data_IF_475769499659
#
_entry.id   IF_475769499659
#
_cell.length_a   1.000
_cell.length_b   1.000
_cell.length_c   1.000
_cell.angle_alpha   90.00
_cell.angle_beta   90.00
_cell.angle_gamma   90.00
#
_symmetry.space_group_name_H-M   'P 1'
#
loop_
_entity.id
_entity.type
_entity.pdbx_description
1 polymer ?
#
# COMPACT_ATOMS: atom_id res chain seq x y z
N UNK A 1 -18.02 27.04 45.38
CA UNK A 1 -18.12 28.16 44.52
C UNK A 1 -16.90 27.57 43.08
N UNK A 2 -17.88 26.92 41.87
CA UNK A 2 -16.74 26.68 41.15
C UNK A 2 -17.30 27.64 39.67
N UNK A 3 -16.46 28.09 39.09
CA UNK A 3 -16.23 29.36 37.75
C UNK A 3 -17.21 28.49 36.80
N UNK A 4 -18.17 28.66 35.84
CA UNK A 4 -18.39 28.23 34.75
C UNK A 4 -18.17 28.98 33.60
N UNK A 5 -16.91 28.67 33.08
CA UNK A 5 -16.27 29.29 31.63
C UNK A 5 -17.52 29.11 30.79
N UNK A 6 -17.63 30.57 29.71
CA UNK A 6 -18.58 30.77 28.55
C UNK A 6 -17.66 30.13 27.64
N UNK A 7 -18.36 29.28 26.67
CA UNK A 7 -18.23 28.68 25.36
C UNK A 7 -18.49 29.76 24.31
N UNK A 8 -17.56 30.32 24.05
CA UNK A 8 -17.42 31.85 22.32
C UNK A 8 -18.40 30.79 21.30
N UNK A 9 -19.13 30.94 20.58
CA UNK A 9 -19.50 30.31 19.68
C UNK A 9 -19.49 31.17 18.59
N UNK A 10 -18.77 30.51 16.97
CA UNK A 10 -17.75 31.27 16.09
C UNK A 10 -19.19 32.07 15.19
N UNK A 11 -19.06 33.15 14.99
CA UNK A 11 -19.55 34.03 14.46
C UNK A 11 -20.03 33.30 12.87
N UNK A 12 -21.34 33.59 12.71
CA UNK A 12 -21.66 32.84 11.26
C UNK A 12 -21.37 33.85 10.22
N UNK A 13 -20.23 33.28 9.01
CA UNK A 13 -19.35 34.00 8.24
C UNK A 13 -20.73 34.54 7.12
N UNK A 14 -21.07 35.75 6.77
CA UNK A 14 -21.45 36.20 5.38
C UNK A 14 -21.80 35.65 4.26
N UNK A 15 -22.58 35.35 3.73
CA UNK A 15 -23.07 34.46 2.32
C UNK A 15 -21.96 35.71 1.31
N UNK A 16 -20.78 36.00 0.86
CA UNK A 16 -20.25 36.87 0.10
C UNK A 16 -20.84 36.34 -1.53
N UNK A 17 -21.47 37.38 -1.97
CA UNK A 17 -22.60 37.38 -3.21
C UNK A 17 -21.39 37.05 -4.04
N UNK A 18 -21.64 36.14 -5.04
CA UNK A 18 -20.98 35.51 -6.11
C UNK A 18 -21.57 36.86 -6.94
N UNK A 19 -20.17 37.33 -8.11
CA UNK A 19 -19.72 38.37 -8.59
C UNK A 19 -20.63 38.03 -9.88
N UNK A 20 -21.98 38.85 -10.72
CA UNK A 20 -23.22 38.90 -11.35
C UNK A 20 -21.67 38.21 -13.09
N UNK A 21 -22.84 37.89 -13.38
CA UNK A 21 -22.47 37.07 -14.62
C UNK A 21 -21.71 38.52 -16.05
N UNK A 22 -20.13 38.24 -15.73
CA UNK A 22 -19.47 38.61 -16.96
C UNK A 22 -19.89 37.99 -18.18
N UNK A 23 -20.67 38.71 -19.03
CA UNK A 23 -20.99 38.67 -20.33
C UNK A 23 -20.00 38.05 -20.72
N UNK A 24 -20.05 36.84 -21.08
CA UNK A 24 -18.74 35.67 -21.60
C UNK A 24 -18.65 36.42 -22.64
N UNK A 25 -17.58 36.82 -23.11
CA UNK A 25 -16.66 37.53 -24.23
C UNK A 25 -16.94 36.30 -25.70
N UNK A 26 -18.28 35.95 -26.44
CA UNK A 26 -18.47 35.37 -27.67
C UNK A 26 -17.38 35.52 -28.67
N UNK A 27 -16.45 34.35 -28.81
CA UNK A 27 -15.46 34.70 -30.05
C UNK A 27 -15.80 33.43 -31.03
N UNK A 28 -15.58 33.77 -32.57
CA UNK A 28 -15.43 33.40 -33.28
C UNK A 28 -14.07 32.32 -33.41
N UNK A 29 -14.56 30.70 -34.45
CA UNK A 29 -13.42 29.67 -34.27
C UNK A 29 -12.56 30.72 -34.82
N UNK A 30 -12.33 31.26 -35.70
CA UNK A 30 -10.89 31.87 -35.71
C UNK A 30 -9.89 32.50 -34.38
N UNK A 31 -10.59 33.10 -33.91
CA UNK A 31 -10.29 33.65 -32.34
C UNK A 31 -10.09 32.70 -31.59
N UNK A 32 -11.33 31.86 -31.26
CA UNK A 32 -10.85 30.59 -30.72
C UNK A 32 -9.19 29.57 -31.12
N UNK A 33 -9.43 29.23 -32.38
CA UNK A 33 -8.52 28.46 -32.52
C UNK A 33 -7.22 28.88 -32.02
N UNK A 34 -6.98 30.87 -32.46
CA UNK A 34 -5.51 31.26 -31.62
C UNK A 34 -5.39 30.76 -30.42
N UNK A 35 -6.40 31.20 -29.46
CA UNK A 35 -6.55 31.12 -28.35
C UNK A 35 -5.72 29.88 -27.60
N UNK A 36 -6.50 28.69 -28.15
CA UNK A 36 -6.28 27.73 -27.91
C UNK A 36 -4.91 26.71 -28.99
N UNK A 37 -4.05 27.70 -29.02
CA UNK A 37 -3.17 27.35 -30.10
C UNK A 37 -3.02 26.27 -31.04
N UNK A 38 -4.29 26.34 -31.98
CA UNK A 38 -4.77 24.53 -33.08
C UNK A 38 -5.47 25.56 -34.14
N UNK A 39 -5.44 24.86 -34.93
CA UNK A 39 -6.28 24.62 -36.57
C UNK A 39 -7.75 25.41 -36.35
N UNK A 40 -8.28 26.12 -37.32
CA UNK A 40 -9.44 26.17 -37.23
C UNK A 40 -10.57 25.29 -37.57
N UNK A 41 -10.13 24.16 -38.33
CA UNK A 41 -10.30 23.08 -38.61
C UNK A 41 -10.50 21.75 -37.61
N UNK A 42 -9.73 21.70 -36.42
CA UNK A 42 -9.42 21.56 -34.93
C UNK A 42 -10.79 21.86 -34.17
N UNK A 43 -10.87 22.80 -34.16
CA UNK A 43 -12.19 23.86 -33.66
C UNK A 43 -13.50 23.01 -33.98
N UNK A 44 -13.33 22.78 -35.62
CA UNK A 44 -15.12 22.21 -35.77
C UNK A 44 -14.72 21.15 -35.27
N UNK A 45 -13.72 20.19 -35.24
CA UNK A 45 -13.46 18.78 -34.65
C UNK A 45 -13.92 18.73 -33.44
N UNK A 46 -13.22 19.59 -32.70
CA UNK A 46 -14.07 19.57 -31.02
C UNK A 46 -15.46 19.85 -30.60
N UNK A 47 -15.75 20.71 -31.97
CA UNK A 47 -17.44 21.38 -31.71
C UNK A 47 -18.34 19.69 -32.19
N UNK A 48 -17.54 19.41 -32.97
CA UNK A 48 -18.72 17.85 -33.48
C UNK A 48 -18.39 17.24 -31.85
N UNK A 49 -17.17 16.37 -31.67
CA UNK A 49 -17.00 15.64 -30.71
C UNK A 49 -17.30 16.14 -29.28
N UNK A 50 -18.32 17.66 -29.48
CA UNK A 50 -18.90 17.98 -28.46
C UNK A 50 -17.97 18.35 -27.34
N UNK A 51 -16.86 18.60 -27.69
CA UNK A 51 -16.04 19.28 -26.04
C UNK A 51 -15.93 20.49 -26.11
N UNK A 52 -16.37 21.63 -26.99
CA UNK A 52 -16.61 22.66 -26.92
C UNK A 52 -18.03 22.89 -27.39
N UNK A 53 -19.06 23.86 -26.80
CA UNK A 53 -19.93 23.58 -27.48
C UNK A 53 -20.36 25.83 -27.89
N UNK A 54 -20.72 26.09 -28.95
CA UNK A 54 -21.44 27.28 -29.40
C UNK A 54 -22.63 27.28 -28.95
N UNK A 55 -22.54 29.00 -28.93
CA UNK A 55 -23.99 29.87 -28.36
C UNK A 55 -23.95 30.78 -29.25
N UNK A 56 -24.91 30.57 -29.92
CA UNK A 56 -25.87 31.53 -31.11
C UNK A 56 -24.84 31.60 -32.37
N UNK A 57 -24.14 32.75 -32.26
CA UNK A 57 -22.91 33.01 -33.53
C UNK A 57 -21.52 32.86 -33.19
N UNK A 58 -21.05 32.38 -32.08
CA UNK A 58 -19.60 31.70 -31.87
C UNK A 58 -19.59 30.98 -30.44
N UNK A 59 -18.52 31.24 -29.90
CA UNK A 59 -17.95 30.13 -28.60
C UNK A 59 -18.05 31.20 -27.69
N UNK A 60 -18.29 30.79 -26.14
CA UNK A 60 -18.08 31.27 -24.63
C UNK A 60 -16.38 31.12 -24.51
N UNK A 61 -15.58 32.10 -24.57
CA UNK A 61 -14.43 31.73 -24.62
C UNK A 61 -13.76 30.89 -23.11
N UNK A 62 -14.16 31.72 -22.31
CA UNK A 62 -13.85 30.77 -20.81
C UNK A 62 -14.33 29.46 -20.99
N UNK A 63 -15.47 29.08 -21.57
CA UNK A 63 -16.15 27.86 -21.25
C UNK A 63 -15.39 27.08 -21.91
N UNK A 64 -15.01 27.10 -23.58
CA UNK A 64 -14.29 26.65 -24.43
C UNK A 64 -12.90 26.32 -23.67
N UNK A 65 -12.56 27.12 -23.36
CA UNK A 65 -11.00 26.87 -22.73
C UNK A 65 -10.76 26.04 -21.44
N UNK A 66 -11.82 26.13 -20.64
CA UNK A 66 -11.91 25.01 -19.11
C UNK A 66 -12.15 23.65 -20.11
N UNK A 67 -13.14 23.62 -20.99
CA UNK A 67 -13.77 22.24 -21.18
C UNK A 67 -12.52 21.71 -22.49
N UNK A 68 -11.54 22.55 -23.27
CA UNK A 68 -10.40 21.72 -23.73
C UNK A 68 -9.62 21.20 -23.09
N UNK A 69 -9.28 22.18 -21.50
CA UNK A 69 -8.28 21.32 -20.51
C UNK A 69 -8.98 20.27 -20.29
N UNK A 70 -9.92 20.05 -19.85
CA UNK A 70 -10.36 19.18 -19.53
C UNK A 70 -10.62 18.13 -20.72
N UNK A 71 -10.54 17.92 -21.21
CA UNK A 71 -10.52 17.15 -22.66
C UNK A 71 -8.86 16.70 -22.98
N UNK A 72 -8.02 17.96 -22.80
CA UNK A 72 -6.64 17.32 -22.67
C UNK A 72 -6.04 16.36 -21.58
N UNK A 73 -6.91 16.73 -20.40
CA UNK A 73 -6.78 15.76 -19.36
C UNK A 73 -7.15 14.46 -19.03
N UNK A 74 -8.19 14.42 -19.67
CA UNK A 74 -8.92 12.93 -20.07
C UNK A 74 -8.19 12.13 -21.26
N UNK A 75 -7.45 12.68 -22.42
CA UNK A 75 -6.97 12.54 -23.34
C UNK A 75 -5.70 11.39 -22.71
N UNK A 76 -4.71 12.63 -21.90
CA UNK A 76 -3.82 11.93 -21.45
C UNK A 76 -3.79 11.03 -20.31
N UNK A 77 -5.46 11.20 -19.68
CA UNK A 77 -5.41 9.93 -18.75
C UNK A 77 -5.93 8.39 -19.51
N UNK A 78 -6.37 8.58 -20.61
CA UNK A 78 -6.87 7.64 -21.79
C UNK A 78 -5.58 6.76 -22.39
N UNK A 79 -4.17 7.71 -22.53
CA UNK A 79 -3.03 7.14 -23.22
C UNK A 79 -2.76 5.53 -22.53
N UNK A 80 -3.09 4.60 -23.28
CA UNK A 80 -2.26 2.92 -22.20
C UNK A 80 -0.88 3.38 -22.16
N UNK A 81 0.00 3.96 -22.76
CA UNK A 81 0.90 4.40 -22.48
C UNK A 81 1.52 4.98 -21.43
N UNK A 82 0.70 5.53 -20.68
CA UNK A 82 0.74 6.46 -19.24
C UNK A 82 0.52 5.38 -18.21
N UNK A 83 -0.79 4.91 -18.33
CA UNK A 83 -1.06 3.62 -17.52
C UNK A 83 -0.08 2.48 -17.21
N UNK A 84 0.72 2.14 -18.42
CA UNK A 84 1.70 0.79 -18.24
C UNK A 84 2.63 1.53 -17.50
N UNK A 85 3.61 3.15 -17.80
CA UNK A 85 4.56 3.36 -17.57
C UNK A 85 4.13 3.73 -15.92
N UNK A 86 3.01 4.50 -15.52
CA UNK A 86 2.27 4.14 -13.68
C UNK A 86 2.65 3.31 -13.06
N UNK A 87 2.30 2.35 -14.16
CA UNK A 87 1.96 0.71 -13.59
C UNK A 87 3.64 0.27 -13.21
N UNK A 88 4.37 0.57 -14.40
CA UNK A 88 5.79 -0.21 -14.37
C UNK A 88 6.92 1.25 -13.18
N UNK A 89 6.49 1.97 -12.75
CA UNK A 89 6.75 2.76 -11.95
C UNK A 89 6.59 2.39 -10.31
N UNK A 90 5.07 2.08 -10.47
CA UNK A 90 4.42 1.33 -8.90
C UNK A 90 6.06 0.36 -8.88
N UNK A 91 5.86 -0.93 -9.50
CA UNK A 91 6.87 -1.71 -9.22
C UNK A 91 7.77 -1.60 -8.72
N UNK A 92 8.64 -0.47 -9.63
CA UNK A 92 10.08 -0.25 -9.68
C UNK A 92 10.47 0.09 -7.91
N UNK A 93 9.16 0.86 -7.98
CA UNK A 93 9.42 1.81 -6.61
C UNK A 93 9.09 0.73 -5.46
N UNK A 94 8.66 -1.05 -5.64
CA UNK A 94 8.11 -1.68 -4.30
C UNK A 94 9.25 -2.63 -4.47
N UNK A 95 9.88 -2.93 -5.56
CA UNK A 95 10.54 -3.53 -5.95
C UNK A 95 12.40 -3.06 -5.17
N UNK A 96 12.04 -1.79 -5.25
CA UNK A 96 13.26 -0.98 -4.21
C UNK A 96 13.18 -0.60 -2.81
N UNK A 97 11.67 -0.71 -2.53
CA UNK A 97 11.96 -0.86 -1.23
C UNK A 97 11.91 -1.68 -0.43
N UNK A 98 11.38 -2.89 -1.18
CA UNK A 98 11.80 -4.64 -0.57
C UNK A 98 13.24 -4.77 -0.19
N UNK A 99 14.02 -4.04 -1.42
CA UNK A 99 15.36 -4.14 -1.07
C UNK A 99 15.89 -3.57 -0.22
N UNK A 100 15.51 -1.79 -0.12
CA UNK A 100 15.84 -1.29 0.84
C UNK A 100 15.67 -1.78 2.21
N UNK A 101 14.43 -2.50 2.46
CA UNK A 101 13.89 -3.23 3.68
C UNK A 101 14.80 -4.21 3.92
N UNK A 102 15.61 -5.24 3.05
CA UNK A 102 16.46 -6.36 3.14
C UNK A 102 17.46 -5.93 3.17
N UNK A 103 18.19 -4.43 2.89
CA UNK A 103 19.56 -4.16 3.47
C UNK A 103 19.90 -3.46 4.93
N UNK A 104 18.25 -2.72 5.49
CA UNK A 104 18.20 -2.76 6.97
C UNK A 104 18.53 -3.68 8.00
N UNK A 105 18.11 -4.82 7.30
CA UNK A 105 17.85 -6.38 7.83
C UNK A 105 16.39 -6.40 8.63
N UNK A 106 15.63 -5.60 8.15
CA UNK A 106 14.30 -5.32 8.65
C UNK A 106 13.42 -6.50 8.01
N UNK A 107 14.21 -7.10 6.84
CA UNK A 107 13.49 -8.27 6.28
C UNK A 107 14.31 -9.03 5.93
N UNK A 108 14.12 -11.06 6.12
CA UNK A 108 15.16 -11.70 5.98
C UNK A 108 14.18 -12.73 5.69
N UNK A 109 15.43 -13.71 4.61
CA UNK A 109 14.71 -14.66 3.48
C UNK A 109 14.27 -15.86 4.66
N UNK A 110 12.85 -16.44 4.46
CA UNK A 110 12.08 -17.43 5.24
C UNK A 110 13.12 -18.61 5.37
N UNK A 111 13.63 -18.91 4.11
CA UNK A 111 14.56 -20.29 3.96
C UNK A 111 16.01 -20.13 5.08
N UNK A 112 16.40 -18.67 5.13
CA UNK A 112 17.73 -18.82 6.07
C UNK A 112 17.24 -18.85 7.90
N UNK A 113 16.52 -18.80 7.89
CA UNK A 113 15.39 -18.63 9.16
C UNK A 113 14.79 -19.81 9.28
N UNK A 114 14.41 -20.61 8.73
CA UNK A 114 14.26 -22.32 8.95
C UNK A 114 15.43 -23.38 9.04
N UNK A 115 16.26 -22.51 7.86
CA UNK A 115 17.98 -23.05 8.40
C UNK A 115 18.39 -22.60 9.51
N UNK A 116 18.72 -21.52 9.87
CA UNK A 116 18.72 -21.11 11.24
C UNK A 116 18.38 -21.93 12.38
N UNK A 117 17.04 -21.95 12.36
CA UNK A 117 15.80 -23.00 13.42
C UNK A 117 16.30 -24.41 13.38
N UNK A 118 16.76 -24.99 12.55
CA UNK A 118 16.88 -26.46 12.29
C UNK A 118 17.83 -26.81 12.89
N UNK A 119 19.35 -26.21 12.88
CA UNK A 119 20.25 -26.01 13.29
C UNK A 119 20.15 -26.04 14.82
N UNK A 120 19.81 -24.47 15.21
CA UNK A 120 19.38 -24.60 16.71
C UNK A 120 18.69 -26.12 17.07
N UNK A 121 17.26 -26.22 17.07
CA UNK A 121 16.35 -27.42 17.20
C UNK A 121 17.64 -28.63 17.47
N UNK A 122 18.59 -28.47 16.35
CA UNK A 122 19.48 -30.31 16.33
C UNK A 122 20.39 -29.76 17.38
N UNK A 123 21.23 -28.87 17.94
CA UNK A 123 21.92 -28.68 18.93
C UNK A 123 21.20 -29.03 19.95
N UNK A 124 19.72 -28.34 20.50
CA UNK A 124 19.19 -28.62 21.55
C UNK A 124 19.04 -30.15 21.82
N UNK A 125 18.82 -30.53 20.67
CA UNK A 125 17.97 -32.07 20.37
C UNK A 125 19.32 -32.87 21.20
N UNK A 126 20.36 -32.93 20.51
CA UNK A 126 21.75 -33.57 20.75
C UNK A 126 21.79 -33.71 21.83
N UNK A 127 22.12 -32.46 22.74
CA UNK A 127 22.76 -31.96 24.40
C UNK A 127 21.44 -32.40 25.15
N UNK A 128 19.97 -32.70 24.92
CA UNK A 128 19.21 -32.73 25.85
C UNK A 128 18.94 -34.21 25.67
N UNK A 129 19.73 -35.06 24.29
CA UNK A 129 19.05 -36.34 24.77
C UNK A 129 20.47 -36.92 25.74
N UNK A 130 21.53 -36.46 25.44
CA UNK A 130 22.68 -36.93 26.24
C UNK A 130 22.87 -36.79 28.12
N UNK A 131 21.86 -36.22 28.48
CA UNK A 131 21.75 -35.50 29.70
C UNK A 131 21.31 -36.36 30.88
N UNK A 132 20.70 -37.25 30.48
CA UNK A 132 20.26 -38.11 31.65
C UNK A 132 21.58 -38.80 31.74
N UNK A 133 22.28 -39.65 30.48
CA UNK A 133 23.53 -39.97 30.63
C UNK A 133 25.07 -39.36 31.19
N UNK A 134 24.58 -37.88 31.27
CA UNK A 134 25.35 -37.22 31.88
C UNK A 134 25.59 -36.99 33.25
N UNK A 135 24.24 -36.61 33.53
CA UNK A 135 23.98 -36.34 35.32
C UNK A 135 23.40 -37.54 36.05
N UNK A 136 22.89 -38.74 35.61
CA UNK A 136 22.79 -39.84 36.31
C UNK A 136 23.96 -40.35 36.91
N UNK A 137 24.02 -40.41 38.54
CA UNK A 137 25.10 -41.46 38.87
C UNK A 137 25.18 -42.98 37.88
N UNK A 138 26.19 -43.49 38.09
CA UNK A 138 26.89 -44.79 37.55
C UNK A 138 25.55 -46.01 38.34
N UNK A 139 24.71 -46.85 37.33
CA UNK A 139 23.86 -47.71 38.09
C UNK A 139 22.50 -46.70 38.52
N UNK A 140 22.38 -45.49 38.51
CA UNK A 140 20.98 -45.29 38.93
C UNK A 140 19.85 -45.14 38.14
N UNK A 141 19.45 -46.01 37.48
CA UNK A 141 18.08 -46.19 36.65
C UNK A 141 16.76 -45.05 36.99
N UNK A 142 16.88 -45.12 38.39
CA UNK A 142 15.57 -44.18 38.63
C UNK A 142 15.54 -42.64 38.27
N UNK A 143 16.64 -42.16 38.95
CA UNK A 143 17.60 -40.63 38.44
C UNK A 143 17.47 -40.43 36.95
N UNK A 144 18.14 -41.36 36.08
CA UNK A 144 17.78 -41.30 35.01
C UNK A 144 16.61 -41.54 34.07
N UNK A 145 15.50 -42.10 34.46
CA UNK A 145 14.44 -41.86 33.95
C UNK A 145 13.43 -40.13 34.60
N UNK A 146 13.89 -40.13 35.41
CA UNK A 146 13.42 -39.07 36.05
C UNK A 146 13.51 -37.94 34.82
N UNK A 147 15.18 -38.11 34.48
CA UNK A 147 15.97 -36.65 33.76
C UNK A 147 15.16 -36.62 32.33
N UNK A 148 15.15 -38.26 31.64
CA UNK A 148 14.64 -38.11 30.42
C UNK A 148 12.81 -37.86 30.53
N UNK A 149 12.14 -38.02 31.59
CA UNK A 149 10.70 -37.07 31.62
C UNK A 149 10.80 -35.89 31.27
N UNK A 150 11.38 -35.02 32.21
CA UNK A 150 11.81 -33.99 32.42
C UNK A 150 12.34 -33.11 30.96
N UNK A 151 13.25 -34.30 29.95
CA UNK A 151 13.38 -33.71 29.10
C UNK A 151 12.52 -33.94 27.80
N UNK A 152 11.66 -35.06 28.06
CA UNK A 152 10.62 -35.08 27.19
C UNK A 152 9.48 -33.98 27.44
N UNK A 153 9.07 -33.81 28.43
CA UNK A 153 8.24 -32.80 28.73
C UNK A 153 8.74 -31.18 28.39
N UNK A 154 9.71 -30.87 28.64
CA UNK A 154 10.44 -29.75 28.12
C UNK A 154 10.02 -29.35 26.01
N UNK A 155 10.51 -31.09 25.45
CA UNK A 155 10.11 -30.94 24.25
C UNK A 155 8.98 -30.80 23.46
N UNK A 156 8.06 -31.34 24.29
CA UNK A 156 6.42 -31.57 24.03
C UNK A 156 6.61 -30.11 24.45
N UNK A 157 6.46 -29.41 25.03
CA UNK A 157 6.15 -27.84 25.49
C UNK A 157 6.85 -26.62 24.25
N UNK A 158 7.75 -26.83 24.38
CA UNK A 158 8.63 -26.14 22.95
C UNK A 158 8.13 -26.82 21.71
N UNK A 159 7.61 -27.56 21.46
CA UNK A 159 6.94 -28.14 20.19
C UNK A 159 5.37 -27.55 20.02
N UNK A 160 4.81 -27.43 21.32
CA UNK A 160 3.01 -26.71 21.36
C UNK A 160 3.38 -25.37 21.26
N UNK A 161 4.60 -24.68 21.88
CA UNK A 161 4.98 -23.52 21.44
C UNK A 161 5.07 -22.70 19.99
N UNK A 162 5.70 -23.47 19.71
CA UNK A 162 6.10 -23.23 17.86
C UNK A 162 4.64 -23.12 17.11
N UNK A 163 3.94 -24.60 17.04
CA UNK A 163 2.81 -24.84 16.88
C UNK A 163 1.55 -23.54 17.41
N UNK A 164 1.54 -23.18 18.13
CA UNK A 164 0.38 -21.96 18.79
C UNK A 164 1.02 -21.01 18.57
N UNK A 165 1.93 -20.66 17.59
CA UNK A 165 2.83 -19.32 17.25
C UNK A 165 2.42 -19.24 15.99
N UNK A 166 2.32 -20.65 15.16
CA UNK A 166 2.46 -20.53 13.54
C UNK A 166 0.87 -20.76 13.63
N UNK A 167 0.04 -21.38 13.97
CA UNK A 167 -1.33 -21.50 13.62
C UNK A 167 -1.92 -19.72 14.00
N UNK A 168 -1.21 -18.94 14.69
CA UNK A 168 -1.46 -17.30 15.01
C UNK A 168 -0.75 -16.85 13.04
N UNK A 169 -0.33 -16.92 13.46
CA UNK A 169 0.49 -16.37 11.88
C UNK A 169 -0.17 -17.13 10.60
N UNK A 170 -0.90 -17.82 10.83
CA UNK A 170 -1.85 -18.59 9.80
C UNK A 170 -0.94 -19.33 8.59
N UNK A 171 -0.16 -19.76 9.12
CA UNK A 171 1.04 -20.75 8.23
C UNK A 171 0.05 -22.41 8.07
N UNK A 172 0.49 -22.61 6.86
CA UNK A 172 -0.43 -23.98 6.91
C UNK A 172 0.75 -24.91 7.52
N UNK A 173 -0.50 -25.86 7.65
CA UNK A 173 0.04 -27.18 8.16
C UNK A 173 1.45 -27.89 7.37
N UNK A 174 2.19 -28.64 8.44
CA UNK A 174 3.48 -29.08 8.13
C UNK A 174 3.02 -29.85 6.88
N UNK A 175 1.99 -30.44 7.29
CA UNK A 175 1.50 -31.81 5.75
C UNK A 175 1.54 -31.18 4.63
N UNK A 176 0.96 -29.93 4.38
CA UNK A 176 0.81 -28.80 2.99
C UNK A 176 1.97 -28.53 2.74
N UNK A 177 2.55 -28.36 3.04
CA UNK A 177 4.22 -27.49 3.18
C UNK A 177 4.48 -28.75 2.26
N UNK A 178 4.73 -28.58 1.44
CA UNK A 178 5.89 -29.27 -0.21
C UNK A 178 6.28 -28.43 -0.77
#
# INVERSE_FOLDING_TARGET
MAETVPIDSPSVAKPVSRPRSRNAATVGASALARHLDCSRTYIGKLEADGVIQRQGDGFPLDQSRVAYLRYLRRERQQSPRTQADADYVKVKTEMLQTRLMQKRHELVLQSDVDELTDQLCGVVLTHLSGMAARCAPRGDLATRRNIERVVFEVRTEMAKVCQEMADKAGEPPLSEQG
#
